data_IF_844436508175
#
_entry.id   IF_844436508175
#
_cell.length_a   1.000
_cell.length_b   1.000
_cell.length_c   1.000
_cell.angle_alpha   90.00
_cell.angle_beta   90.00
_cell.angle_gamma   90.00
#
_symmetry.space_group_name_H-M   'P 1'
#
loop_
_entity.id
_entity.type
_entity.pdbx_description
1 polymer ?
#
# COMPACT_ATOMS: atom_id res chain seq x y z
N UNK A 1 -3.98 -11.88 22.97
CA UNK A 1 -3.64 -11.55 21.76
C UNK A 1 -2.39 -12.55 21.82
N UNK A 2 -2.51 -13.12 20.51
CA UNK A 2 -1.51 -14.25 20.39
C UNK A 2 -0.42 -13.48 19.52
N UNK A 3 -0.47 -12.34 19.33
CA UNK A 3 0.84 -11.79 18.69
C UNK A 3 2.05 -12.41 18.59
N UNK A 4 2.84 -12.57 17.38
CA UNK A 4 4.13 -13.41 17.28
C UNK A 4 4.11 -14.95 17.84
N UNK A 5 3.27 -15.36 17.84
CA UNK A 5 2.68 -17.18 18.09
C UNK A 5 3.31 -18.27 17.40
N UNK A 6 4.07 -19.16 17.62
CA UNK A 6 5.18 -19.83 16.89
C UNK A 6 3.71 -20.92 16.05
N UNK A 7 3.77 -21.29 15.22
CA UNK A 7 2.47 -22.49 14.90
C UNK A 7 3.44 -23.81 14.30
N UNK A 8 4.28 -23.87 13.54
CA UNK A 8 4.74 -24.45 13.05
C UNK A 8 6.78 -24.31 12.98
N UNK A 9 7.60 -24.90 12.86
CA UNK A 9 9.34 -25.26 12.89
C UNK A 9 9.27 -26.09 11.71
N UNK A 10 10.38 -25.54 10.88
CA UNK A 10 10.55 -26.32 9.93
C UNK A 10 11.87 -27.71 10.52
N UNK A 11 11.66 -28.78 9.78
CA UNK A 11 12.69 -29.72 10.19
C UNK A 11 14.23 -29.36 9.81
N UNK A 12 14.36 -28.22 9.26
CA UNK A 12 15.81 -27.76 8.84
C UNK A 12 16.40 -26.17 9.07
N UNK A 13 15.14 -26.01 10.22
CA UNK A 13 15.28 -24.76 11.52
C UNK A 13 16.64 -24.43 12.08
N UNK A 14 17.52 -23.82 12.36
CA UNK A 14 18.19 -23.74 13.23
C UNK A 14 17.66 -23.63 14.56
N UNK A 15 16.51 -23.09 14.86
CA UNK A 15 15.50 -23.44 15.88
C UNK A 15 15.02 -24.49 16.26
N UNK A 16 14.90 -25.59 15.36
CA UNK A 16 14.35 -26.84 15.90
C UNK A 16 13.89 -27.84 17.27
N UNK A 17 14.94 -27.69 18.01
CA UNK A 17 15.54 -28.31 18.98
C UNK A 17 15.01 -27.19 20.15
N UNK A 18 15.12 -25.54 20.28
CA UNK A 18 14.94 -24.75 20.56
C UNK A 18 13.64 -24.20 21.30
N UNK A 19 12.87 -24.24 19.94
CA UNK A 19 11.75 -23.53 19.82
C UNK A 19 10.36 -24.67 19.82
N UNK A 20 9.12 -24.54 20.17
CA UNK A 20 8.11 -25.23 19.99
C UNK A 20 7.12 -24.43 19.85
N UNK A 21 6.19 -25.20 18.96
CA UNK A 21 4.57 -24.37 18.30
C UNK A 21 3.40 -23.81 19.62
N UNK A 22 3.75 -23.09 19.79
CA UNK A 22 2.99 -22.15 20.80
C UNK A 22 3.77 -21.46 21.26
N UNK A 23 5.24 -21.43 21.40
CA UNK A 23 5.83 -20.53 22.17
C UNK A 23 6.03 -19.14 21.18
N UNK A 24 6.27 -17.83 21.65
CA UNK A 24 5.76 -16.94 21.49
C UNK A 24 7.12 -16.37 20.88
N UNK A 25 7.65 -15.73 19.53
CA UNK A 25 8.88 -15.22 19.74
C UNK A 25 8.94 -13.44 20.23
N UNK A 26 10.13 -12.88 21.12
CA UNK A 26 10.17 -11.95 21.62
C UNK A 26 10.83 -10.64 21.24
N UNK A 27 12.30 -11.48 21.04
CA UNK A 27 13.15 -10.35 20.26
C UNK A 27 14.31 -11.17 19.71
N UNK A 28 14.58 -10.30 18.59
CA UNK A 28 15.97 -11.03 18.11
C UNK A 28 17.10 -9.90 18.41
N UNK A 29 18.13 -10.06 18.61
CA UNK A 29 19.23 -9.28 19.17
C UNK A 29 18.85 -8.00 19.93
N UNK A 30 18.16 -8.42 20.84
CA UNK A 30 18.00 -7.52 21.92
C UNK A 30 16.15 -6.53 21.01
N UNK A 31 16.13 -6.70 19.61
CA UNK A 31 15.07 -5.44 18.88
C UNK A 31 13.78 -6.62 19.07
N UNK A 32 12.83 -5.51 19.76
CA UNK A 32 11.43 -6.40 19.84
C UNK A 32 10.54 -6.87 18.67
N UNK A 33 10.29 -7.74 18.33
CA UNK A 33 9.28 -8.25 17.50
C UNK A 33 7.65 -8.28 17.59
N UNK A 34 7.32 -7.19 16.86
CA UNK A 34 5.81 -6.85 17.02
C UNK A 34 5.09 -7.19 16.26
N UNK A 35 5.59 -7.50 14.64
CA UNK A 35 4.92 -8.15 13.30
C UNK A 35 6.03 -8.77 12.43
N UNK A 36 5.75 -8.79 11.39
CA UNK A 36 6.26 -9.78 10.24
C UNK A 36 7.41 -9.10 9.81
N UNK A 37 7.05 -7.33 9.51
CA UNK A 37 8.14 -6.71 9.09
C UNK A 37 9.57 -6.53 9.93
N UNK A 38 9.27 -6.44 11.26
CA UNK A 38 10.04 -6.60 12.19
C UNK A 38 11.79 -7.99 12.55
N UNK A 39 10.21 -8.99 12.10
CA UNK A 39 10.99 -10.19 12.12
C UNK A 39 12.15 -10.64 11.03
N UNK A 40 11.26 -10.00 9.68
CA UNK A 40 12.19 -9.86 8.29
C UNK A 40 13.47 -9.09 8.17
N UNK A 41 13.09 -8.05 9.04
CA UNK A 41 14.60 -7.07 9.18
C UNK A 41 15.36 -7.61 10.00
N UNK A 42 15.21 -7.84 11.09
CA UNK A 42 16.30 -8.23 12.56
C UNK A 42 16.58 -9.59 12.10
N UNK A 43 15.54 -10.68 11.48
CA UNK A 43 15.95 -12.12 11.24
C UNK A 43 16.93 -12.10 10.02
N UNK A 44 17.64 -11.28 9.35
CA UNK A 44 18.60 -10.80 8.20
C UNK A 44 19.75 -11.40 8.33
N UNK A 45 20.26 -11.07 10.00
CA UNK A 45 21.74 -11.04 10.06
C UNK A 45 22.19 -12.65 9.77
N UNK A 46 23.38 -13.02 9.95
CA UNK A 46 24.00 -14.47 10.01
C UNK A 46 23.77 -14.91 11.50
N UNK A 47 24.32 -13.90 12.73
CA UNK A 47 24.16 -14.31 13.99
C UNK A 47 23.13 -13.78 14.64
N UNK A 48 22.45 -14.14 15.05
CA UNK A 48 21.05 -14.19 16.11
C UNK A 48 21.12 -14.25 17.40
N UNK A 49 20.50 -13.77 18.21
CA UNK A 49 20.45 -14.18 19.68
C UNK A 49 18.91 -13.85 19.94
N UNK A 50 17.88 -15.31 19.60
CA UNK A 50 16.56 -15.35 19.11
C UNK A 50 16.13 -15.41 20.95
N UNK A 51 14.88 -14.23 20.92
CA UNK A 51 14.51 -14.40 22.63
C UNK A 51 13.06 -15.23 22.63
N UNK A 52 12.99 -16.23 22.93
CA UNK A 52 11.34 -17.03 22.77
C UNK A 52 11.03 -16.95 24.20
N UNK A 53 9.38 -17.04 24.22
CA UNK A 53 8.84 -16.81 25.61
C UNK A 53 8.01 -18.19 25.56
N UNK A 54 8.17 -19.12 26.40
CA UNK A 54 7.12 -20.23 26.29
C UNK A 54 5.39 -19.74 27.05
N UNK A 55 5.14 -20.85 27.18
CA UNK A 55 2.96 -20.66 27.38
C UNK A 55 3.20 -20.37 28.71
N UNK A 56 4.26 -20.87 29.56
CA UNK A 56 4.50 -20.50 31.01
C UNK A 56 4.92 -19.60 31.50
N UNK A 57 5.73 -18.71 30.43
CA UNK A 57 5.63 -17.08 30.68
C UNK A 57 7.36 -17.16 30.91
N UNK A 58 8.08 -18.41 30.72
CA UNK A 58 9.30 -18.46 30.82
C UNK A 58 9.92 -17.83 29.72
N UNK A 59 10.82 -16.87 29.48
CA UNK A 59 12.00 -16.50 28.32
C UNK A 59 13.48 -17.25 28.79
N UNK A 60 13.46 -17.85 27.17
CA UNK A 60 15.10 -18.20 27.18
C UNK A 60 15.47 -17.63 25.84
N UNK A 61 17.11 -17.50 25.82
CA UNK A 61 17.60 -16.72 24.57
C UNK A 61 18.56 -17.84 23.73
N UNK A 62 18.54 -17.93 22.88
CA UNK A 62 18.93 -19.09 21.89
C UNK A 62 19.97 -18.19 20.88
N UNK A 63 21.66 -18.55 20.70
CA UNK A 63 21.84 -18.20 19.77
C UNK A 63 22.04 -19.28 18.80
N UNK A 64 21.53 -18.32 17.25
CA UNK A 64 21.75 -19.01 15.93
C UNK A 64 22.83 -18.54 15.18
N UNK A 65 23.22 -19.63 14.20
CA UNK A 65 23.90 -18.53 13.17
C UNK A 65 23.35 -19.63 11.76
N UNK A 66 23.68 -18.95 10.60
CA UNK A 66 23.07 -18.99 9.56
C UNK A 66 23.03 -18.50 8.40
N UNK A 67 23.29 -18.79 7.30
CA UNK A 67 23.54 -17.67 6.11
C UNK A 67 22.76 -16.28 5.65
N UNK A 68 23.47 -15.17 5.68
CA UNK A 68 22.95 -13.75 5.50
C UNK A 68 21.94 -14.11 4.78
N UNK A 69 20.79 -13.48 5.45
CA UNK A 69 19.48 -13.15 4.42
C UNK A 69 19.03 -14.92 4.64
N UNK A 70 19.32 -15.98 5.23
CA UNK A 70 18.73 -17.24 5.26
C UNK A 70 17.30 -16.74 6.55
N UNK A 71 16.17 -18.19 5.96
CA UNK A 71 15.40 -17.71 6.83
C UNK A 71 15.66 -18.96 8.12
N UNK A 72 14.96 -18.24 9.35
CA UNK A 72 14.63 -18.89 10.59
C UNK A 72 13.81 -20.35 10.62
N UNK A 73 12.64 -20.34 9.68
CA UNK A 73 12.10 -21.44 9.32
C UNK A 73 11.08 -21.37 10.46
N UNK A 74 10.54 -20.52 10.96
CA UNK A 74 9.43 -20.28 12.01
C UNK A 74 7.92 -19.66 11.25
N UNK A 75 7.00 -20.67 10.91
CA UNK A 75 5.85 -20.23 10.60
C UNK A 75 5.04 -19.56 12.11
N UNK A 76 3.91 -19.15 11.92
CA UNK A 76 3.61 -18.21 13.07
C UNK A 76 1.90 -18.22 12.76
N UNK A 77 0.94 -18.00 13.55
CA UNK A 77 -0.58 -18.36 13.43
C UNK A 77 -1.18 -17.70 12.45
N UNK A 78 -0.68 -16.28 12.04
CA UNK A 78 -0.96 -15.42 11.58
C UNK A 78 0.29 -14.89 10.36
N UNK A 79 -0.11 -14.60 9.07
CA UNK A 79 0.73 -14.24 8.07
C UNK A 79 1.26 -12.74 8.80
N UNK A 80 0.91 -12.16 8.60
CA UNK A 80 1.35 -10.65 9.92
C UNK A 80 2.09 -10.54 11.32
N UNK A 81 1.89 -12.22 11.57
CA UNK A 81 2.24 -12.16 13.23
C UNK A 81 1.20 -11.60 13.90
N UNK A 82 0.26 -10.80 13.53
CA UNK A 82 -0.79 -10.30 14.27
C UNK A 82 -1.63 -9.82 13.32
N UNK A 83 -3.30 -9.00 14.28
CA UNK A 83 -4.20 -9.14 13.09
C UNK A 83 -3.78 -8.02 12.06
N UNK A 84 -4.42 -7.91 10.81
CA UNK A 84 -4.51 -7.00 9.94
C UNK A 84 -4.95 -6.11 10.19
N UNK A 85 -4.68 -4.58 10.29
CA UNK A 85 -5.40 -3.31 10.09
C UNK A 85 -6.81 -3.11 9.41
N UNK A 86 -7.43 -3.15 9.59
CA UNK A 86 -8.86 -2.45 8.78
C UNK A 86 -9.29 -0.73 8.49
N UNK A 87 -9.35 -0.70 7.27
CA UNK A 87 -9.66 0.70 6.88
C UNK A 87 -10.48 1.20 7.78
N UNK A 88 -10.65 2.37 8.00
CA UNK A 88 -10.85 3.83 9.10
C UNK A 88 -11.71 4.69 8.45
N UNK A 89 -11.24 4.27 6.71
CA UNK A 89 -12.55 5.58 6.12
C UNK A 89 -13.85 4.92 5.50
N UNK A 90 -14.72 6.14 4.99
CA UNK A 90 -15.73 5.85 4.47
C UNK A 90 -15.75 6.64 3.12
N UNK A 91 -14.77 6.07 2.47
CA UNK A 91 -14.46 7.24 0.82
C UNK A 91 -15.89 6.85 0.04
N UNK A 92 -16.22 8.07 -0.36
CA UNK A 92 -16.98 8.25 -1.49
C UNK A 92 -17.34 7.06 -2.17
N UNK A 93 -16.61 6.78 -2.91
CA UNK A 93 -16.19 5.94 -4.13
C UNK A 93 -15.85 4.36 -3.96
N UNK A 94 -15.80 3.94 -1.96
CA UNK A 94 -15.17 2.63 -1.79
C UNK A 94 -16.15 1.88 -2.49
N UNK A 95 -15.05 1.04 -3.44
CA UNK A 95 -16.19 -0.10 -4.13
C UNK A 95 -16.51 -1.51 -2.98
N UNK A 96 -15.39 -1.88 -2.16
CA UNK A 96 -16.48 -2.77 -0.92
C UNK A 96 -17.64 -2.32 -0.44
N UNK A 97 -17.92 -0.87 -0.10
CA UNK A 97 -18.81 -0.75 -0.34
C UNK A 97 -20.15 -0.87 -0.98
N UNK A 98 -19.91 -1.21 -1.78
CA UNK A 98 -20.78 -1.45 -3.07
C UNK A 98 -20.81 -2.47 -3.60
N UNK A 99 -20.34 -3.59 -2.85
CA UNK A 99 -20.52 -5.03 -3.29
C UNK A 99 -21.74 -5.88 -2.70
N UNK A 100 -21.87 -6.68 -3.68
CA UNK A 100 -23.33 -7.33 -3.28
C UNK A 100 -23.58 -8.04 -1.60
N UNK A 101 -25.25 -7.58 -1.18
CA UNK A 101 -24.95 -8.21 -0.01
C UNK A 101 -24.95 -9.60 0.35
N UNK A 102 -24.44 -10.00 1.60
CA UNK A 102 -24.26 -11.72 1.47
C UNK A 102 -23.72 -12.58 1.23
N UNK A 103 -22.40 -11.92 0.57
CA UNK A 103 -21.53 -12.76 0.22
C UNK A 103 -20.51 -12.94 1.10
N UNK A 104 -19.69 -13.80 1.08
CA UNK A 104 -18.59 -14.56 2.24
C UNK A 104 -17.70 -13.13 2.87
N UNK A 105 -17.57 -13.13 4.13
CA UNK A 105 -17.34 -11.91 5.32
C UNK A 105 -15.37 -11.68 4.75
N UNK A 106 -15.06 -12.62 4.43
CA UNK A 106 -13.55 -11.76 3.77
C UNK A 106 -13.92 -10.88 2.19
N UNK A 107 -14.62 -10.82 1.73
CA UNK A 107 -15.23 -10.10 0.50
C UNK A 107 -15.14 -8.26 1.18
N UNK A 108 -15.86 -8.56 2.47
CA UNK A 108 -15.60 -6.82 3.03
C UNK A 108 -14.59 -5.95 4.15
N UNK A 109 -14.01 -7.09 3.69
CA UNK A 109 -12.77 -7.08 4.22
C UNK A 109 -12.12 -5.39 3.90
N UNK A 110 -12.37 -4.34 4.80
CA UNK A 110 -11.30 -3.53 4.03
C UNK A 110 -9.68 -3.37 4.48
N UNK A 111 -8.91 -3.02 3.88
CA UNK A 111 -7.73 -3.10 4.58
C UNK A 111 -7.14 -1.65 3.80
N UNK A 112 -5.78 -1.40 5.03
CA UNK A 112 -5.45 -0.19 4.75
C UNK A 112 -4.07 -0.35 6.14
N UNK A 113 -3.72 -1.53 5.86
CA UNK A 113 -2.12 -2.36 6.46
C UNK A 113 -1.00 -1.69 5.46
N UNK A 114 0.03 -0.97 6.15
CA UNK A 114 1.32 -1.21 5.54
C UNK A 114 1.94 -2.38 5.01
N UNK A 115 1.65 -3.48 6.22
CA UNK A 115 2.30 -4.39 5.96
C UNK A 115 2.16 -5.30 4.92
N UNK A 116 0.59 -4.94 4.64
CA UNK A 116 0.13 -5.42 3.51
C UNK A 116 0.55 -4.77 2.30
N UNK A 117 0.62 -3.77 2.26
CA UNK A 117 1.16 -2.17 1.07
C UNK A 117 2.61 -2.96 0.58
N UNK A 118 3.56 -3.59 1.54
CA UNK A 118 4.63 -3.59 1.57
C UNK A 118 5.04 -5.33 0.95
N UNK A 119 4.28 -6.03 1.61
CA UNK A 119 4.34 -7.43 1.39
C UNK A 119 3.48 -8.13 -0.01
N UNK A 120 2.50 -7.17 0.13
CA UNK A 120 1.06 -8.23 -0.91
C UNK A 120 1.56 -6.82 -2.31
N UNK A 121 1.62 -5.53 -2.39
CA UNK A 121 1.18 -4.37 -3.43
C UNK A 121 -0.34 -4.07 -2.90
N UNK A 122 -0.31 -4.56 -1.70
CA UNK A 122 -1.55 -3.86 -1.73
C UNK A 122 -1.66 -2.03 -1.22
N UNK A 123 -2.63 -1.27 -2.04
CA UNK A 123 -2.76 0.20 -1.70
C UNK A 123 -3.21 1.17 -0.61
N UNK A 124 -2.42 1.62 0.49
CA UNK A 124 -3.01 2.31 1.86
C UNK A 124 -3.02 3.71 1.23
N UNK A 125 -3.86 3.48 2.70
CA UNK A 125 -4.28 5.86 2.56
C UNK A 125 -3.61 6.36 3.32
N UNK A 126 -2.72 5.92 3.88
CA UNK A 126 -2.36 6.45 5.45
C UNK A 126 -2.59 7.20 6.25
N UNK A 127 -3.92 6.81 6.58
CA UNK A 127 -4.93 7.79 7.85
C UNK A 127 -4.81 6.74 8.23
N UNK A 128 -4.45 5.69 8.75
CA UNK A 128 -4.13 4.64 9.33
C UNK A 128 -3.30 4.59 10.21
N UNK A 129 -1.56 5.38 9.79
CA UNK A 129 -0.65 5.32 10.73
C UNK A 129 -0.85 6.41 11.74
N UNK A 130 -0.10 5.61 12.92
CA UNK A 130 0.39 6.64 13.82
C UNK A 130 1.95 7.06 13.64
N UNK A 131 1.97 8.06 13.71
CA UNK A 131 3.80 8.17 14.02
C UNK A 131 4.48 7.34 14.67
N UNK A 132 4.69 6.48 15.38
CA UNK A 132 5.51 5.38 15.71
C UNK A 132 5.61 4.60 14.26
N UNK A 133 4.63 4.29 13.28
CA UNK A 133 4.50 3.57 12.20
C UNK A 133 5.15 4.50 11.21
N UNK A 134 5.45 5.63 10.85
CA UNK A 134 5.59 6.26 9.91
C UNK A 134 7.15 6.55 10.19
N UNK A 135 7.76 6.90 11.36
CA UNK A 135 9.23 6.66 12.06
C UNK A 135 9.42 4.72 11.78
N UNK A 136 8.71 3.89 11.76
CA UNK A 136 9.18 2.81 12.20
C UNK A 136 9.40 2.33 10.44
N UNK A 137 8.64 2.86 9.32
CA UNK A 137 8.58 2.56 8.05
C UNK A 137 10.26 3.48 7.45
N UNK A 138 9.88 4.44 7.67
CA UNK A 138 11.21 5.00 7.41
C UNK A 138 12.31 4.52 8.00
N UNK A 139 12.37 3.96 9.36
CA UNK A 139 13.72 3.43 9.98
C UNK A 139 14.26 1.79 9.45
N UNK A 140 13.12 1.10 8.95
CA UNK A 140 13.57 -0.19 8.55
C UNK A 140 13.53 0.22 6.92
N UNK A 141 13.23 1.27 6.29
CA UNK A 141 13.74 1.39 5.00
C UNK A 141 12.35 0.56 3.85
N UNK A 142 11.35 0.48 4.47
CA UNK A 142 10.21 -0.35 3.70
C UNK A 142 9.91 0.39 2.77
N UNK A 143 10.29 -0.20 1.66
CA UNK A 143 10.08 0.45 0.37
C UNK A 143 9.96 -0.59 -0.90
N UNK A 144 9.47 -0.42 -1.72
CA UNK A 144 8.07 0.40 -2.49
C UNK A 144 7.14 0.29 -1.43
N UNK A 145 6.18 0.97 -1.49
CA UNK A 145 5.19 1.35 -0.86
C UNK A 145 3.92 2.15 -1.89
N UNK A 146 3.00 1.09 -1.29
CA UNK A 146 1.64 1.83 -2.74
C UNK A 146 0.73 2.41 -2.28
N UNK A 147 0.58 3.96 -2.07
CA UNK A 147 -0.35 4.82 -2.07
C UNK A 147 -1.33 5.25 -2.59
N UNK A 148 -2.87 5.07 -2.06
CA UNK A 148 -3.64 6.00 -2.34
C UNK A 148 -4.24 7.01 -2.09
N UNK A 149 -3.62 7.96 -3.10
CA UNK A 149 -3.82 9.47 -3.19
C UNK A 149 -4.94 10.44 -3.59
N UNK A 150 -5.44 10.03 -4.25
CA UNK A 150 -7.38 10.90 -4.74
C UNK A 150 -6.62 12.17 -4.90
N UNK A 151 -5.91 13.20 -3.85
CA UNK A 151 -6.13 14.09 -3.87
C UNK A 151 -5.39 14.63 -2.80
N UNK A 152 -4.66 15.74 -3.44
CA UNK A 152 -3.58 16.21 -2.26
C UNK A 152 -4.08 17.09 -1.87
N UNK A 153 -5.33 17.86 -2.22
CA UNK A 153 -5.95 19.32 -1.41
C UNK A 153 -6.48 18.40 0.00
N UNK A 154 -5.92 18.93 1.11
CA UNK A 154 -6.54 18.11 2.61
C UNK A 154 -7.95 18.06 2.24
N UNK A 155 -8.87 19.64 2.47
CA UNK A 155 -10.11 18.89 2.79
C UNK A 155 -10.84 18.53 1.47
N UNK A 156 -10.63 18.19 0.02
CA UNK A 156 -11.26 17.34 -0.73
C UNK A 156 -10.92 15.79 -0.50
N UNK A 157 -9.37 16.08 -0.15
CA UNK A 157 -8.94 14.64 0.07
C UNK A 157 -10.05 13.79 1.31
N UNK A 158 -9.71 14.69 2.81
CA UNK A 158 -10.99 14.32 4.35
C UNK A 158 -12.46 14.37 3.67
N UNK A 159 -13.07 15.05 2.69
CA UNK A 159 -14.18 14.68 2.12
C UNK A 159 -14.09 13.62 1.59
N UNK A 160 -13.03 12.92 0.37
CA UNK A 160 -13.20 11.73 -0.83
C UNK A 160 -13.02 10.46 0.47
N UNK A 161 -12.46 10.40 1.30
CA UNK A 161 -12.59 9.17 2.45
C UNK A 161 -12.98 9.43 3.16
N UNK A 162 -13.83 10.35 3.40
CA UNK A 162 -14.78 10.47 4.70
C UNK A 162 -14.02 10.62 6.04
N UNK A 163 -12.72 10.82 6.34
CA UNK A 163 -11.85 11.13 7.17
C UNK A 163 -11.30 12.06 7.50
N UNK A 164 -11.12 12.64 8.66
CA UNK A 164 -10.85 14.15 8.68
C UNK A 164 -8.96 14.21 8.73
N UNK A 165 -8.56 12.59 8.96
CA UNK A 165 -7.29 12.79 9.13
C UNK A 165 -6.55 12.48 7.73
N UNK A 166 -7.26 12.17 7.00
CA UNK A 166 -6.79 12.13 4.50
C UNK A 166 -6.11 13.26 4.81
N UNK A 167 -6.44 14.76 5.35
CA UNK A 167 -5.62 15.90 4.67
C UNK A 167 -4.42 16.18 4.77
N UNK A 168 -3.84 15.00 5.90
CA UNK A 168 -2.00 15.21 6.64
C UNK A 168 -1.09 14.64 5.20
N UNK A 169 -1.96 13.44 4.31
CA UNK A 169 -1.30 12.76 3.47
C UNK A 169 -0.22 13.14 2.45
N UNK A 170 -0.18 13.99 2.22
CA UNK A 170 1.26 14.97 1.16
C UNK A 170 2.55 15.31 2.06
N UNK A 171 1.67 15.73 3.31
CA UNK A 171 2.82 15.82 4.54
C UNK A 171 3.47 14.90 5.06
N UNK A 172 3.26 13.06 5.19
CA UNK A 172 3.62 12.08 5.27
C UNK A 172 4.19 10.96 4.17
N UNK A 173 3.76 11.77 3.17
CA UNK A 173 4.42 11.35 2.11
C UNK A 173 5.86 11.96 1.81
N UNK A 174 5.76 13.38 2.19
CA UNK A 174 7.11 14.73 1.83
C UNK A 174 8.39 13.50 2.85
N UNK A 175 8.02 13.30 4.44
CA UNK A 175 8.52 12.42 5.50
C UNK A 175 9.41 11.28 4.32
N UNK A 176 8.33 10.52 3.96
CA UNK A 176 8.92 9.39 3.12
C UNK A 176 9.81 9.51 2.46
N UNK A 177 9.36 10.57 1.46
CA UNK A 177 10.45 11.09 -0.05
C UNK A 177 11.74 11.22 0.92
N UNK A 178 12.09 11.92 1.51
CA UNK A 178 12.98 12.79 2.61
C UNK A 178 13.65 11.35 3.33
N UNK A 179 13.06 10.42 3.58
CA UNK A 179 13.64 9.28 4.11
C UNK A 179 14.05 8.05 3.12
N UNK A 180 13.82 8.59 1.82
CA UNK A 180 14.23 7.45 1.03
C UNK A 180 13.21 6.73 0.36
N UNK A 181 11.96 6.36 0.62
CA UNK A 181 11.00 6.03 0.56
C UNK A 181 10.24 5.94 -0.60
N UNK A 182 10.36 4.78 -1.91
CA UNK A 182 9.86 5.07 -2.47
C UNK A 182 7.97 4.53 -2.74
N UNK A 183 7.63 5.42 -3.77
CA UNK A 183 6.02 5.38 -3.57
C UNK A 183 5.53 4.72 -5.31
N UNK A 184 4.36 4.24 -5.18
CA UNK A 184 3.83 3.90 -6.34
C UNK A 184 2.24 4.53 -5.88
N UNK A 185 1.82 5.45 -7.08
CA UNK A 185 0.76 6.30 -6.04
C UNK A 185 -0.88 5.94 -7.23
N UNK A 186 -1.91 5.51 -6.32
CA UNK A 186 -3.25 5.69 -7.28
C UNK A 186 -3.93 7.16 -7.20
N UNK A 187 -4.85 6.87 -8.49
CA UNK A 187 -6.18 8.12 -7.79
C UNK A 187 -7.06 7.70 -8.53
N UNK A 188 -8.22 7.49 -7.67
CA UNK A 188 -9.88 6.93 -8.17
C UNK A 188 -10.41 8.72 -8.75
N UNK A 189 -10.22 8.55 -9.99
CA UNK A 189 -10.73 10.11 -10.69
C UNK A 189 -11.88 10.01 -10.36
N UNK A 190 -12.63 10.60 -10.21
CA UNK A 190 -14.39 10.63 -9.94
C UNK A 190 -14.60 12.05 -10.44
N UNK A 191 -15.36 12.17 -11.65
CA UNK A 191 -15.70 13.17 -12.27
C UNK A 191 -16.93 14.37 -11.33
N UNK A 192 -15.86 15.62 -11.83
CA UNK A 192 -16.86 16.78 -11.36
C UNK A 192 -16.36 16.72 -9.42
N UNK A 193 -15.26 15.95 -9.43
CA UNK A 193 -15.17 16.09 -7.82
C UNK A 193 -13.03 16.46 -7.72
N UNK A 194 -12.56 14.80 -8.39
CA UNK A 194 -11.27 15.29 -7.99
C UNK A 194 -10.20 15.55 -9.62
N UNK A 195 -11.65 15.35 -10.37
CA UNK A 195 -10.98 15.94 -11.97
C UNK A 195 -10.19 16.96 -12.58
N UNK A 196 -10.27 17.47 -13.23
CA UNK A 196 -10.01 18.81 -14.03
C UNK A 196 -8.35 19.70 -13.21
N UNK A 197 -9.08 20.50 -12.43
CA UNK A 197 -7.75 21.54 -12.04
C UNK A 197 -7.46 20.83 -10.77
N UNK A 198 -8.29 20.25 -9.92
CA UNK A 198 -7.83 19.18 -8.97
C UNK A 198 -6.80 18.24 -9.07
N UNK A 199 -6.98 17.20 -10.21
CA UNK A 199 -6.00 16.37 -11.00
C UNK A 199 -4.97 16.89 -11.21
N UNK A 200 -5.14 18.10 -11.70
CA UNK A 200 -3.87 18.91 -12.22
C UNK A 200 -3.15 19.09 -11.05
N UNK A 201 -3.77 20.05 -9.73
CA UNK A 201 -3.00 20.24 -8.75
C UNK A 201 -2.31 19.42 -8.08
N UNK A 202 -2.93 17.82 -7.81
CA UNK A 202 -2.71 16.54 -7.32
C UNK A 202 -1.51 15.72 -8.08
N UNK A 203 -1.06 16.31 -9.29
CA UNK A 203 0.18 15.57 -10.08
C UNK A 203 1.14 16.54 -9.79
N UNK A 204 0.93 17.64 -10.07
CA UNK A 204 2.01 18.65 -9.60
C UNK A 204 2.27 18.57 -8.33
N UNK A 205 1.54 18.66 -7.24
CA UNK A 205 2.22 17.93 -5.46
C UNK A 205 2.68 16.83 -5.84
N UNK A 206 2.41 15.31 -6.68
CA UNK A 206 3.14 14.12 -6.66
C UNK A 206 4.55 14.50 -7.44
N UNK A 207 4.42 15.05 -8.37
CA UNK A 207 5.63 14.74 -9.38
C UNK A 207 6.88 16.05 -8.12
N UNK A 208 6.52 16.81 -7.69
CA UNK A 208 7.65 17.76 -6.62
C UNK A 208 7.98 16.84 -5.87
N UNK A 209 8.01 15.56 -6.06
CA UNK A 209 8.55 14.32 -4.98
C UNK A 209 8.77 13.65 -5.81
N UNK A 210 9.26 13.75 -7.31
CA UNK A 210 10.10 12.64 -8.10
C UNK A 210 10.99 12.80 -7.75
N UNK A 211 12.48 11.70 -7.75
CA UNK A 211 11.93 9.97 -8.19
C UNK A 211 11.40 9.36 -7.16
N UNK A 212 11.09 9.38 -5.92
CA UNK A 212 10.08 8.94 -5.02
C UNK A 212 9.07 8.68 -4.99
N UNK A 213 8.44 9.32 -5.62
CA UNK A 213 7.17 9.00 -6.28
C UNK A 213 7.57 9.16 -7.59
N UNK A 214 7.27 7.51 -7.63
CA UNK A 214 7.94 6.35 -9.05
C UNK A 214 6.96 6.29 -10.33
N UNK A 215 5.52 6.35 -9.54
CA UNK A 215 4.70 5.97 -10.74
C UNK A 215 3.36 6.56 -10.48
N UNK A 216 2.43 7.22 -11.30
CA UNK A 216 0.75 7.08 -10.34
C UNK A 216 0.13 6.79 -11.46
N UNK A 217 -1.06 5.99 -11.19
CA UNK A 217 -1.91 5.49 -11.92
C UNK A 217 -3.52 6.48 -11.47
N UNK A 218 -3.93 7.10 -12.79
CA UNK A 218 -5.28 7.73 -12.77
C UNK A 218 -6.27 6.48 -13.10
N UNK A 219 -7.18 5.93 -12.31
CA UNK A 219 -8.13 4.76 -12.26
C UNK A 219 -9.87 5.64 -12.30
N UNK A 220 -10.29 5.24 -13.53
CA UNK A 220 -11.93 6.05 -13.50
C UNK A 220 -12.46 5.13 -12.21
N UNK A 221 -13.63 6.07 -11.42
CA UNK A 221 -13.97 5.53 -10.49
C UNK A 221 -15.27 4.33 -11.04
N UNK A 222 -15.14 3.14 -10.20
CA UNK A 222 -15.80 2.12 -10.23
C UNK A 222 -17.23 1.96 -9.64
N UNK A 223 -18.72 1.99 -10.52
CA UNK A 223 -19.88 1.92 -9.93
C UNK A 223 -20.80 0.82 -10.11
N UNK A 224 -21.13 0.49 -9.12
CA UNK A 224 -22.08 -0.79 -9.27
C UNK A 224 -23.19 -0.53 -8.97
N UNK A 225 -24.46 -1.54 -9.21
CA UNK A 225 -26.26 -1.54 -8.84
C UNK A 225 -26.00 -0.99 -7.15
N UNK A 226 -25.02 -1.36 -6.26
CA UNK A 226 -25.30 -1.35 -5.05
C UNK A 226 -25.35 -0.49 -4.40
N UNK A 227 -25.46 0.97 -4.68
CA UNK A 227 -25.02 1.82 -4.53
C UNK A 227 -26.18 2.82 -3.75
N UNK A 228 -27.33 2.35 -3.03
CA UNK A 228 -28.15 2.98 -2.33
C UNK A 228 -27.68 3.32 -0.90
N UNK A 229 -28.21 4.73 -0.65
CA UNK A 229 -27.69 5.44 0.16
C UNK A 229 -26.18 5.45 0.28
N UNK A 230 -25.40 5.63 -0.61
CA UNK A 230 -24.35 5.90 -0.75
C UNK A 230 -24.31 7.56 -1.37
N UNK A 231 -22.87 8.07 -1.36
CA UNK A 231 -22.81 9.18 -2.10
C UNK A 231 -22.74 9.19 -3.58
N UNK A 232 -23.69 10.38 -4.24
CA UNK A 232 -24.09 10.46 -5.55
C UNK A 232 -22.90 10.14 -6.56
N UNK A 233 -22.49 9.25 -7.17
CA UNK A 233 -20.85 9.59 -8.19
C UNK A 233 -21.58 9.63 -9.93
N UNK A 234 -20.94 10.25 -10.63
CA UNK A 234 -21.74 10.48 -11.71
C UNK A 234 -20.03 9.54 -12.68
N UNK A 235 -20.78 8.52 -13.64
CA UNK A 235 -19.91 7.99 -14.08
C UNK A 235 -18.90 8.48 -15.63
N UNK A 236 -18.15 7.65 -15.87
CA UNK A 236 -17.19 8.29 -16.70
C UNK A 236 -18.04 8.69 -17.99
N UNK A 237 -18.10 9.51 -19.05
CA UNK A 237 -18.66 9.81 -20.17
C UNK A 237 -17.90 9.75 -21.13
N UNK A 238 -17.91 9.64 -22.65
CA UNK A 238 -16.19 9.18 -23.41
C UNK A 238 -15.87 10.26 -23.53
N UNK A 239 -16.61 11.61 -23.21
CA UNK A 239 -16.16 12.85 -23.24
C UNK A 239 -15.38 13.62 -22.21
N UNK A 240 -15.59 12.87 -20.90
CA UNK A 240 -14.46 12.90 -19.95
C UNK A 240 -13.50 12.20 -19.72
N UNK A 241 -13.36 10.96 -20.47
CA UNK A 241 -12.63 10.33 -20.42
C UNK A 241 -11.54 10.87 -21.21
N UNK A 242 -11.63 11.14 -22.64
CA UNK A 242 -10.97 12.18 -23.77
C UNK A 242 -10.21 13.14 -22.67
N UNK A 243 -10.87 13.75 -21.69
CA UNK A 243 -10.35 15.08 -21.25
C UNK A 243 -9.41 14.78 -20.27
N UNK A 244 -9.53 13.59 -19.60
CA UNK A 244 -8.79 13.04 -18.56
C UNK A 244 -7.24 12.97 -18.92
N UNK A 245 -7.47 11.80 -20.23
CA UNK A 245 -6.31 11.23 -20.77
C UNK A 245 -5.17 12.61 -21.63
N UNK A 246 -6.26 13.49 -22.31
CA UNK A 246 -5.43 14.79 -23.04
C UNK A 246 -4.49 15.32 -21.58
N UNK A 247 -4.77 15.72 -20.39
CA UNK A 247 -4.39 16.29 -19.13
C UNK A 247 -3.50 15.46 -19.20
N UNK A 248 -3.66 13.99 -18.33
CA UNK A 248 -2.84 13.43 -17.60
C UNK A 248 -2.11 12.91 -18.65
N UNK A 249 -1.74 12.87 -20.11
CA UNK A 249 -0.48 12.41 -20.99
C UNK A 249 -0.21 13.52 -21.64
N UNK A 250 -0.43 14.48 -21.29
CA UNK A 250 0.02 16.27 -21.59
C UNK A 250 0.81 15.95 -20.52
N UNK A 251 0.53 15.80 -19.39
CA UNK A 251 1.53 16.19 -17.97
C UNK A 251 2.62 15.23 -17.92
N UNK A 252 2.34 13.54 -18.56
CA UNK A 252 3.25 12.71 -18.73
C UNK A 252 4.68 13.22 -19.50
N UNK A 253 3.64 13.51 -20.87
CA UNK A 253 5.27 13.90 -21.53
C UNK A 253 5.84 15.49 -21.12
N UNK A 254 5.55 16.03 -20.52
CA UNK A 254 6.11 16.92 -19.32
C UNK A 254 7.26 16.45 -18.46
N UNK A 255 6.62 15.59 -17.73
CA UNK A 255 7.25 14.37 -16.66
C UNK A 255 8.91 14.14 -17.71
N UNK A 256 8.74 13.13 -18.20
CA UNK A 256 9.35 12.92 -19.57
C UNK A 256 10.53 13.92 -19.94
N UNK A 257 10.01 14.98 -20.59
CA UNK A 257 11.01 15.89 -20.62
C UNK A 257 12.20 16.69 -19.76
N UNK A 258 11.39 16.50 -18.09
CA UNK A 258 12.22 17.32 -17.08
C UNK A 258 12.98 16.31 -16.42
N UNK A 259 12.27 15.07 -15.97
CA UNK A 259 13.20 13.64 -15.45
C UNK A 259 13.40 12.63 -16.37
N UNK A 260 12.99 12.78 -17.59
CA UNK A 260 13.12 10.99 -18.16
C UNK A 260 12.90 9.89 -18.06
N UNK A 261 11.28 10.17 -17.26
CA UNK A 261 10.53 8.96 -16.84
C UNK A 261 8.64 9.74 -17.26
N UNK A 262 7.89 9.26 -17.76
CA UNK A 262 6.41 9.43 -17.97
C UNK A 262 6.03 10.06 -16.41
N UNK A 263 5.76 8.84 -15.37
CA UNK A 263 5.71 9.07 -13.83
C UNK A 263 4.16 8.90 -13.56
N UNK A 264 3.50 9.50 -14.43
CA UNK A 264 1.79 9.22 -14.55
C UNK A 264 1.16 8.70 -16.10
N UNK A 265 0.36 8.02 -15.61
CA UNK A 265 -0.17 6.87 -16.31
C UNK A 265 -1.79 6.98 -16.09
N UNK A 266 -2.69 6.88 -17.35
CA UNK A 266 -4.28 6.71 -16.94
C UNK A 266 -4.12 4.48 -17.15
N UNK A 267 -5.10 4.41 -16.21
CA UNK A 267 -5.67 3.20 -16.51
C UNK A 267 -5.91 2.76 -18.13
N UNK A 268 -5.89 1.60 -18.63
CA UNK A 268 -6.37 1.32 -20.62
C UNK A 268 -8.24 1.17 -20.34
N UNK A 269 -8.85 1.59 -19.03
CA UNK A 269 -10.52 1.39 -19.07
C UNK A 269 -10.68 2.80 -19.51
N UNK A 270 -9.57 3.77 -19.36
CA UNK A 270 -9.71 5.29 -19.95
C UNK A 270 -10.21 5.49 -21.28
N UNK A 271 -8.86 4.65 -21.75
CA UNK A 271 -8.77 4.76 -23.48
C UNK A 271 -9.86 3.96 -24.02
N UNK A 272 -10.33 2.90 -23.46
CA UNK A 272 -11.33 2.38 -24.46
C UNK A 272 -12.55 3.05 -24.04
N UNK A 273 -12.80 3.55 -22.62
CA UNK A 273 -14.30 4.78 -22.48
C UNK A 273 -14.28 5.52 -23.44
N UNK A 274 -12.89 6.10 -23.58
CA UNK A 274 -12.60 7.46 -24.89
C UNK A 274 -12.71 7.05 -26.00
N UNK A 275 -13.05 5.74 -26.59
CA UNK A 275 -12.98 5.22 -27.67
C UNK A 275 -11.34 5.54 -28.39
N UNK A 276 -10.47 5.42 -27.63
CA UNK A 276 -9.13 5.82 -28.24
C UNK A 276 -8.55 3.98 -28.42
N UNK A 277 -7.39 4.14 -28.85
CA UNK A 277 -6.73 3.30 -29.21
C UNK A 277 -5.44 3.26 -27.80
N UNK A 278 -5.30 1.82 -27.57
CA UNK A 278 -4.06 1.83 -26.35
C UNK A 278 -2.75 2.31 -26.67
N UNK A 279 -2.01 2.98 -25.54
CA UNK A 279 -0.27 3.65 -26.49
C UNK A 279 0.28 2.14 -26.50
N UNK A 280 1.36 1.93 -26.75
CA UNK A 280 2.13 0.84 -27.38
C UNK A 280 3.28 0.58 -26.61
N UNK A 281 3.76 -0.12 -26.11
CA UNK A 281 3.96 -1.09 -25.12
C UNK A 281 5.25 -0.36 -25.07
N UNK A 282 6.06 0.44 -25.33
CA UNK A 282 7.02 1.17 -24.71
C UNK A 282 6.67 2.92 -23.98
N UNK A 283 5.43 3.38 -24.30
CA UNK A 283 4.44 4.36 -23.19
C UNK A 283 4.04 3.81 -21.71
N UNK A 284 4.55 2.34 -21.78
CA UNK A 284 4.12 1.98 -20.15
C UNK A 284 5.00 1.97 -19.24
N UNK A 285 6.69 2.31 -19.59
CA UNK A 285 8.02 2.32 -19.26
C UNK A 285 8.22 0.55 -18.45
N UNK A 286 8.40 0.46 -17.20
CA UNK A 286 8.51 -0.59 -16.42
C UNK A 286 7.22 -1.11 -16.05
N UNK A 287 6.13 -1.11 -16.51
CA UNK A 287 4.61 -1.66 -16.49
C UNK A 287 4.65 -1.53 -15.08
N UNK A 288 5.13 -0.56 -13.93
CA UNK A 288 4.77 -0.60 -12.44
C UNK A 288 3.19 -0.24 -12.22
N UNK A 289 2.81 -0.73 -12.51
CA UNK A 289 0.88 -0.30 -12.22
C UNK A 289 0.11 -0.92 -13.21
N UNK A 290 0.76 -2.34 -13.30
CA UNK A 290 -0.04 -3.63 -13.81
C UNK A 290 -1.45 -3.31 -13.18
N UNK A 291 -1.10 -4.08 -11.54
CA UNK A 291 -2.61 -4.32 -11.00
C UNK A 291 -3.57 -3.09 -11.08
N UNK A 292 -3.25 -2.26 -11.70
CA UNK A 292 -4.35 -0.81 -11.62
C UNK A 292 -4.97 -0.54 -13.53
N UNK A 293 -4.54 -1.68 -13.64
CA UNK A 293 -4.97 -1.66 -15.54
C UNK A 293 -4.20 -0.77 -16.39
N UNK A 294 -3.12 -0.68 -15.82
CA UNK A 294 -1.76 -0.09 -16.87
C UNK A 294 -1.24 -0.39 -17.68
N UNK A 295 -1.65 -1.01 -19.04
CA UNK A 295 -0.63 -1.51 -20.14
C UNK A 295 -1.23 -3.04 -20.18
N UNK A 296 -2.10 -3.70 -19.73
CA UNK A 296 -2.67 -5.01 -19.58
C UNK A 296 -2.72 -5.00 -20.89
#
# INVERSE_FOLDING_TARGET
>A
MHRCTISHIDPDSPLRHAAHPGDRLVSINGNPITDVLDYKYYAYDPELAVCLRRPDGTEHTVHVSKPLGGELGLDFETYLMDNAHSCANHCVFCFIDQMPPGMRPTLYFKDDDARLSFLMGNYMTLTNLSEREVQRIIHLHISPINVSVHATDPELRSFLLGNPRAGKTLEIMRRFSDGGITMNCQIVCCPGLNDGAQLQRTMHDLAALYPKVHSVSIVPVGLTKFREGLYPLTPFTPEHAAETLDLVNAFGDECVKKFGARVFFCADELYLKAGRELPPEEFYEEFTQLENGVGM
#
